data_IF_213396561226
#
_entry.id   IF_213396561226
#
_cell.length_a   1.000
_cell.length_b   1.000
_cell.length_c   1.000
_cell.angle_alpha   90.00
_cell.angle_beta   90.00
_cell.angle_gamma   90.00
#
_symmetry.space_group_name_H-M   'P 1'
#
loop_
_entity.id
_entity.type
_entity.pdbx_description
1 polymer ?
#
# COMPACT_ATOMS: atom_id res chain seq x y z
N UNK A 1 -19.09 -8.32 17.19
CA UNK A 1 -17.93 -8.10 17.43
C UNK A 1 -17.57 -7.17 15.95
N UNK A 2 -17.19 -6.18 16.35
CA UNK A 2 -16.63 -5.15 14.94
C UNK A 2 -14.62 -5.86 14.79
N UNK A 3 -14.67 -5.98 13.83
CA UNK A 3 -13.19 -6.15 13.88
C UNK A 3 -12.40 -4.97 13.72
N UNK A 4 -11.37 -4.34 14.61
CA UNK A 4 -11.00 -3.12 14.56
C UNK A 4 -9.77 -3.29 13.50
N UNK A 5 -9.86 -2.81 12.27
CA UNK A 5 -8.79 -3.01 11.47
C UNK A 5 -7.69 -1.72 11.85
N UNK A 6 -6.26 -2.18 12.14
CA UNK A 6 -5.17 -1.44 12.70
C UNK A 6 -4.80 -0.88 11.69
N UNK A 7 -4.62 0.47 10.93
CA UNK A 7 -4.06 1.16 9.93
C UNK A 7 -3.00 1.01 9.45
N UNK A 8 -2.32 0.26 10.65
CA UNK A 8 -0.67 -0.19 10.68
C UNK A 8 -0.45 -1.71 9.86
N UNK A 9 -1.31 -2.44 10.46
CA UNK A 9 -1.10 -4.08 10.40
C UNK A 9 -1.31 -4.08 8.30
N UNK A 10 -0.73 -4.59 7.74
CA UNK A 10 -0.47 -4.80 6.39
C UNK A 10 -1.74 -5.11 5.36
N UNK A 11 -2.46 -6.50 6.41
CA UNK A 11 -3.64 -7.31 6.17
C UNK A 11 -4.68 -6.48 5.71
N UNK A 12 -5.06 -5.88 7.32
CA UNK A 12 -6.08 -4.99 7.95
C UNK A 12 -6.04 -3.89 6.53
N UNK A 13 -4.70 -2.96 6.19
CA UNK A 13 -4.78 -2.48 5.25
C UNK A 13 -5.19 -2.39 3.97
N UNK A 14 -4.65 -3.91 3.32
CA UNK A 14 -5.27 -4.12 2.43
C UNK A 14 -6.49 -4.89 2.20
N UNK A 15 -7.26 -5.39 3.37
CA UNK A 15 -8.70 -5.48 3.25
C UNK A 15 -9.63 -4.67 3.00
N UNK A 16 -8.76 -2.95 3.51
CA UNK A 16 -9.39 -1.85 3.12
C UNK A 16 -9.26 -1.31 2.23
N UNK A 17 -7.86 -1.45 1.38
CA UNK A 17 -7.66 -0.77 0.32
C UNK A 17 -8.96 -1.70 -0.91
N UNK A 18 -9.15 -2.99 -0.64
CA UNK A 18 -9.68 -3.68 -1.63
C UNK A 18 -11.04 -3.62 -1.34
N UNK A 19 -11.58 -3.37 0.02
CA UNK A 19 -12.97 -2.94 -0.12
C UNK A 19 -13.10 -1.74 -0.71
N UNK A 20 -12.44 -0.84 -0.62
CA UNK A 20 -12.86 0.90 -0.83
C UNK A 20 -12.31 1.17 -2.51
N UNK A 21 -11.95 -0.27 -3.22
CA UNK A 21 -11.42 -0.17 -4.20
C UNK A 21 -12.78 -0.49 -5.38
N UNK A 22 -13.13 0.46 -6.25
CA UNK A 22 -14.27 0.20 -7.00
C UNK A 22 -14.41 -1.66 -7.53
N UNK A 23 -15.75 -1.67 -7.58
CA UNK A 23 -16.40 -3.56 -7.28
C UNK A 23 -15.86 -4.12 -5.95
N UNK A 24 -14.92 -3.52 -5.25
CA UNK A 24 -15.02 -3.92 -4.24
C UNK A 24 -14.19 -5.50 -3.44
N UNK A 25 -14.14 -6.63 -2.50
CA UNK A 25 -14.22 -7.83 -2.53
C UNK A 25 -14.92 -8.73 -3.49
N UNK A 26 -16.07 -8.23 -4.00
CA UNK A 26 -16.75 -9.25 -4.62
C UNK A 26 -16.26 -9.09 -6.25
N UNK A 27 -15.87 -8.33 -6.64
CA UNK A 27 -15.34 -8.10 -7.85
C UNK A 27 -13.62 -8.46 -8.06
N UNK A 28 -13.10 -8.21 -6.87
CA UNK A 28 -11.41 -8.79 -6.83
C UNK A 28 -11.39 -10.03 -6.80
N UNK A 29 -12.46 -11.12 -5.91
CA UNK A 29 -12.86 -12.59 -5.91
C UNK A 29 -12.84 -13.08 -7.35
N UNK A 30 -13.62 -12.17 -7.81
CA UNK A 30 -14.17 -12.79 -9.57
C UNK A 30 -12.86 -12.87 -10.65
N UNK A 31 -11.76 -11.36 -10.09
CA UNK A 31 -10.74 -11.15 -10.85
C UNK A 31 -9.00 -12.31 -10.72
N UNK A 32 -9.65 -12.58 -9.37
CA UNK A 32 -8.49 -13.32 -8.52
C UNK A 32 -8.80 -14.81 -9.13
N UNK A 33 -10.17 -15.65 -9.81
CA UNK A 33 -10.32 -17.10 -9.35
C UNK A 33 -10.62 -16.67 -11.58
N UNK A 34 -10.50 -15.43 -12.41
CA UNK A 34 -10.56 -15.69 -13.47
C UNK A 34 -8.68 -16.19 -13.94
N UNK A 35 -7.67 -14.84 -12.92
CA UNK A 35 -6.20 -15.12 -13.28
C UNK A 35 -5.58 -16.02 -12.85
N UNK A 36 -6.03 -16.73 -11.39
CA UNK A 36 -5.86 -18.29 -11.37
C UNK A 36 -6.34 -19.38 -11.73
N UNK A 37 -7.59 -19.59 -12.42
CA UNK A 37 -7.61 -20.65 -12.92
C UNK A 37 -8.46 -21.68 -12.00
N UNK A 38 -8.53 -20.82 -11.00
CA UNK A 38 -8.89 -21.72 -9.50
C UNK A 38 -10.29 -20.97 -8.67
N UNK A 39 -11.51 -21.18 -8.59
CA UNK A 39 -12.39 -20.62 -7.81
C UNK A 39 -12.28 -20.00 -6.37
N UNK A 40 -12.72 -18.57 -6.57
CA UNK A 40 -12.46 -18.02 -4.91
C UNK A 40 -13.81 -17.63 -4.75
N UNK A 41 -14.64 -17.98 -3.57
CA UNK A 41 -15.54 -16.92 -3.65
C UNK A 41 -15.41 -15.40 -2.64
N UNK A 42 -16.01 -14.65 -2.65
CA UNK A 42 -16.09 -13.26 -2.04
C UNK A 42 -15.68 -13.85 -0.51
N UNK A 43 -16.11 -14.27 0.32
CA UNK A 43 -16.47 -14.68 1.68
C UNK A 43 -15.03 -15.25 1.75
N UNK A 44 -14.38 -16.49 0.72
CA UNK A 44 -12.93 -17.20 1.10
C UNK A 44 -11.86 -16.19 1.06
N UNK A 45 -12.52 -15.43 0.07
CA UNK A 45 -11.56 -14.06 0.20
C UNK A 45 -11.68 -13.13 0.94
N UNK A 46 -12.57 -12.68 1.78
CA UNK A 46 -12.77 -12.28 3.18
C UNK A 46 -11.83 -12.73 4.37
N UNK A 47 -11.95 -13.96 4.24
CA UNK A 47 -11.76 -14.85 5.50
C UNK A 47 -9.96 -14.92 5.54
N UNK A 48 -9.61 -14.59 4.32
CA UNK A 48 -8.06 -14.51 3.78
C UNK A 48 -7.03 -13.09 3.97
N UNK A 49 -8.02 -12.30 3.68
CA UNK A 49 -7.55 -10.94 3.68
C UNK A 49 -8.13 -10.33 5.42
N UNK A 50 -8.63 -11.03 6.21
CA UNK A 50 -8.66 -10.65 7.83
C UNK A 50 -7.92 -11.78 8.34
N UNK A 51 -6.83 -12.06 7.67
CA UNK A 51 -6.42 -13.55 8.20
C UNK A 51 -6.65 -14.68 9.37
N UNK A 52 -8.27 -14.91 9.15
CA UNK A 52 -8.81 -15.93 10.16
C UNK A 52 -8.60 -17.38 9.66
N UNK A 53 -8.77 -17.96 10.80
CA UNK A 53 -8.23 -19.73 10.77
C UNK A 53 -7.08 -19.86 9.64
N UNK A 54 -6.61 -21.17 9.24
CA UNK A 54 -6.05 -20.96 8.57
C UNK A 54 -5.71 -20.74 6.86
N UNK A 55 -6.56 -19.78 6.51
CA UNK A 55 -7.17 -19.05 5.46
C UNK A 55 -5.87 -18.23 5.23
N UNK A 56 -4.23 -18.64 4.60
CA UNK A 56 -3.22 -17.62 4.42
C UNK A 56 -3.62 -17.00 3.34
N UNK A 57 -3.35 -15.83 3.31
CA UNK A 57 -3.10 -15.33 1.56
C UNK A 57 -1.81 -15.28 1.41
N UNK A 58 -1.85 -15.73 -0.08
CA UNK A 58 -0.26 -15.79 -0.72
C UNK A 58 -0.27 -14.63 -1.36
N UNK A 59 1.63 -14.65 -1.66
CA UNK A 59 2.10 -13.34 -2.14
C UNK A 59 1.44 -13.18 -3.26
N UNK A 60 1.16 -14.52 -4.59
CA UNK A 60 1.25 -14.37 -5.80
C UNK A 60 -0.19 -13.98 -5.79
N UNK A 61 -1.62 -13.91 -4.97
CA UNK A 61 -2.75 -13.04 -4.42
C UNK A 61 -2.55 -11.93 -4.09
N UNK A 62 -1.52 -11.52 -3.10
CA UNK A 62 -1.47 -10.10 -2.77
C UNK A 62 -1.00 -9.59 -4.26
N UNK A 63 0.11 -9.99 -4.89
CA UNK A 63 0.42 -9.22 -5.90
C UNK A 63 -0.81 -9.22 -6.79
N UNK A 64 -1.91 -9.85 -7.34
CA UNK A 64 -2.91 -9.67 -7.99
C UNK A 64 -3.93 -9.09 -7.77
N UNK A 65 -4.05 -9.11 -5.90
CA UNK A 65 -4.87 -7.37 -5.73
C UNK A 65 -4.23 -6.20 -6.00
N UNK A 66 -3.16 -6.31 -5.67
CA UNK A 66 -2.04 -4.76 -6.32
C UNK A 66 -2.78 -4.77 -7.70
N UNK A 67 -2.36 -5.52 -8.62
CA UNK A 67 -2.60 -5.18 -10.07
C UNK A 67 -3.76 -4.63 -9.93
N UNK A 68 -5.18 -6.01 -9.81
CA UNK A 68 -6.34 -5.01 -9.69
C UNK A 68 -6.87 -3.68 -9.65
N UNK A 69 -6.11 -3.72 -8.30
CA UNK A 69 -6.59 -2.12 -7.71
C UNK A 69 -6.00 -1.03 -8.66
N UNK A 70 -4.64 -1.40 -9.25
CA UNK A 70 -3.99 -0.51 -10.31
C UNK A 70 -4.91 -0.17 -11.59
N UNK A 71 -5.53 -1.40 -11.60
CA UNK A 71 -6.41 -1.43 -12.65
C UNK A 71 -7.22 -0.21 -13.02
N UNK A 72 -7.74 0.06 -12.00
CA UNK A 72 -8.87 1.45 -11.63
C UNK A 72 -8.39 2.58 -11.20
N UNK A 73 -8.22 3.65 -12.12
CA UNK A 73 -8.08 4.91 -11.87
C UNK A 73 -8.69 5.33 -9.86
N UNK A 74 -9.71 5.29 -9.77
CA UNK A 74 -10.40 5.57 -8.33
C UNK A 74 -9.43 5.10 -7.61
N UNK A 75 -8.54 3.57 -7.76
CA UNK A 75 -7.98 2.97 -6.98
C UNK A 75 -6.51 3.01 -6.61
N UNK A 76 -6.26 3.90 -7.57
CA UNK A 76 -4.70 4.31 -7.74
C UNK A 76 -3.66 4.55 -6.74
N UNK A 77 -5.04 5.91 -5.70
CA UNK A 77 -4.39 6.09 -4.29
C UNK A 77 -3.85 5.58 -3.51
N UNK A 78 -4.91 4.33 -3.27
CA UNK A 78 -4.80 3.31 -2.04
C UNK A 78 -4.10 2.00 -2.38
N UNK A 79 -3.54 1.62 -3.71
CA UNK A 79 -3.61 0.47 -4.37
C UNK A 79 -2.19 -0.10 -3.72
N UNK A 80 -1.48 0.62 -3.14
CA UNK A 80 0.13 0.68 -2.87
C UNK A 80 0.01 0.37 -1.57
N UNK A 81 -0.61 1.06 -0.63
CA UNK A 81 -0.23 1.10 0.79
C UNK A 81 -0.43 0.14 1.38
N UNK A 82 -0.80 -1.54 0.86
CA UNK A 82 -0.52 -2.23 1.79
C UNK A 82 1.11 -2.96 1.55
N UNK A 83 1.73 -2.89 0.32
CA UNK A 83 2.52 -2.59 0.73
C UNK A 83 3.69 -1.98 1.20
N UNK A 84 3.48 -0.57 1.33
CA UNK A 84 4.00 -0.05 2.10
C UNK A 84 3.89 -0.16 3.79
N UNK A 85 3.15 -0.18 3.94
CA UNK A 85 2.77 -1.19 5.18
C UNK A 85 3.52 -2.27 5.80
N UNK A 86 3.03 -3.28 4.71
CA UNK A 86 4.42 -4.13 4.68
C UNK A 86 5.55 -3.96 4.84
N UNK A 87 6.14 -3.29 3.85
CA UNK A 87 8.04 -2.69 4.31
C UNK A 87 7.66 -1.48 5.76
N UNK A 88 7.00 -1.14 5.77
CA UNK A 88 6.96 -0.30 7.54
C UNK A 88 7.44 -1.21 8.40
N UNK A 89 6.52 -2.45 8.14
CA UNK A 89 6.57 -3.81 9.57
C UNK A 89 8.08 -4.29 9.71
N UNK A 90 9.03 -4.06 8.30
CA UNK A 90 10.14 -4.98 8.45
C UNK A 90 11.56 -3.68 8.76
N UNK A 91 10.75 -2.17 8.73
CA UNK A 91 11.82 -1.30 8.82
C UNK A 91 12.36 -0.63 7.36
N UNK A 92 11.34 -0.97 6.57
CA UNK A 92 11.96 -0.62 4.98
C UNK A 92 10.89 0.86 4.85
N UNK A 93 11.51 1.16 3.79
CA UNK A 93 10.36 3.00 2.96
C UNK A 93 10.49 2.48 1.73
N UNK A 94 9.43 2.64 1.00
CA UNK A 94 9.66 2.23 -0.46
C UNK A 94 9.30 3.44 -0.85
N UNK A 95 9.41 3.96 -2.22
CA UNK A 95 8.28 5.32 -2.93
C UNK A 95 8.50 4.64 -4.41
N UNK A 96 7.38 5.35 -4.43
CA UNK A 96 6.69 5.24 -5.67
C UNK A 96 7.51 6.16 -6.98
N UNK A 97 8.46 5.05 -7.73
CA UNK A 97 9.25 5.95 -9.36
C UNK A 97 8.62 6.11 -10.45
N UNK A 98 8.11 7.37 -10.50
CA UNK A 98 7.38 7.62 -11.63
C UNK A 98 8.46 7.77 -12.94
N UNK A 99 7.97 6.47 -13.84
CA UNK A 99 8.79 6.31 -15.28
C UNK A 99 8.16 7.30 -16.03
N UNK A 100 7.43 8.17 -15.96
CA UNK A 100 6.78 8.84 -16.56
C UNK A 100 8.13 9.85 -17.70
N UNK A 101 9.04 9.58 -17.33
CA UNK A 101 9.94 9.85 -18.69
C UNK A 101 10.68 9.80 -19.53
N UNK A 102 10.60 7.97 -19.01
CA UNK A 102 11.40 7.14 -20.32
C UNK A 102 10.47 7.64 -21.47
N UNK A 103 10.17 8.29 -22.03
CA UNK A 103 10.33 8.24 -23.49
C UNK A 103 11.79 8.42 -24.25
N UNK A 104 11.37 7.22 -25.37
CA UNK A 104 12.46 6.55 -25.78
C UNK A 104 13.68 5.84 -25.08
N UNK A 105 13.62 4.55 -24.35
CA UNK A 105 14.07 4.03 -24.06
C UNK A 105 15.66 3.76 -23.39
N UNK A 106 16.06 4.86 -22.96
CA UNK A 106 17.14 5.09 -22.32
C UNK A 106 16.76 4.67 -20.77
N UNK A 107 17.90 4.04 -19.96
CA UNK A 107 17.64 3.73 -18.68
C UNK A 107 17.47 4.95 -17.99
N UNK A 108 16.84 5.39 -16.60
CA UNK A 108 16.49 6.20 -16.14
C UNK A 108 18.25 6.92 -15.64
N UNK A 109 18.51 7.89 -16.44
CA UNK A 109 19.93 8.04 -16.55
C UNK A 109 20.44 8.45 -15.01
N UNK A 110 21.61 8.83 -15.09
CA UNK A 110 21.95 9.17 -13.12
C UNK A 110 21.70 10.36 -12.68
N UNK A 111 20.78 11.03 -13.39
CA UNK A 111 20.37 12.19 -13.05
C UNK A 111 18.61 12.03 -12.27
N UNK A 112 18.39 10.94 -12.86
CA UNK A 112 16.71 10.18 -12.22
C UNK A 112 17.05 9.91 -11.05
N UNK A 113 17.79 9.23 -10.97
CA UNK A 113 18.47 8.49 -9.49
C UNK A 113 19.14 9.89 -8.33
N UNK A 114 19.61 10.56 -9.03
CA UNK A 114 20.27 11.78 -8.30
C UNK A 114 18.52 12.66 -7.65
N UNK A 115 18.00 12.74 -8.82
CA UNK A 115 16.61 13.52 -8.55
C UNK A 115 15.57 13.03 -7.43
N UNK A 116 15.37 11.43 -7.29
CA UNK A 116 15.06 10.95 -6.60
C UNK A 116 16.01 10.88 -5.40
N UNK A 117 16.86 10.71 -4.87
CA UNK A 117 17.65 11.04 -3.81
C UNK A 117 17.25 12.31 -3.19
N UNK A 118 17.46 13.57 -3.73
CA UNK A 118 17.34 14.54 -3.21
C UNK A 118 15.73 14.64 -2.97
N UNK A 119 14.64 14.21 -4.05
CA UNK A 119 13.20 14.04 -3.00
C UNK A 119 12.59 13.55 -1.78
N UNK A 120 13.58 12.19 -1.87
CA UNK A 120 13.60 11.56 -0.26
C UNK A 120 14.00 12.21 0.22
N UNK A 121 15.75 13.18 0.51
CA UNK A 121 16.26 14.04 1.35
C UNK A 121 15.68 15.28 1.78
N UNK A 122 14.98 15.63 0.77
CA UNK A 122 13.55 16.91 1.05
C UNK A 122 12.57 16.25 1.88
N UNK A 123 12.04 15.15 1.89
CA UNK A 123 10.96 14.76 2.91
C UNK A 123 11.69 14.43 3.77
N UNK A 124 12.39 13.26 3.91
CA UNK A 124 13.13 13.23 5.05
C UNK A 124 13.42 14.74 6.15
N UNK A 125 13.58 15.30 5.34
CA UNK A 125 14.09 17.03 5.94
C UNK A 125 12.18 17.63 6.41
N UNK A 126 11.53 17.60 5.81
CA UNK A 126 10.50 17.81 6.19
C UNK A 126 9.81 17.00 7.31
N UNK A 127 10.00 15.64 7.18
CA UNK A 127 9.60 14.71 8.68
C UNK A 127 10.27 15.64 10.17
N UNK A 128 11.48 15.62 9.55
CA UNK A 128 12.70 16.00 10.45
C UNK A 128 12.26 17.42 11.54
N UNK A 129 11.87 18.13 10.37
CA UNK A 129 11.38 19.75 11.02
C UNK A 129 10.01 19.59 11.69
N UNK A 130 8.95 18.50 10.95
CA UNK A 130 7.57 18.32 11.73
C UNK A 130 7.99 18.05 12.93
N UNK A 131 8.70 16.48 13.46
CA UNK A 131 9.15 16.29 14.77
C UNK A 131 10.32 17.07 15.19
N UNK A 132 10.65 18.15 14.49
CA UNK A 132 11.41 18.99 15.55
C UNK A 132 10.17 20.09 16.32
N UNK A 133 9.23 20.40 15.46
CA UNK A 133 8.38 21.40 15.91
C UNK A 133 7.86 20.89 17.24
N UNK A 134 7.19 19.59 16.84
CA UNK A 134 6.28 19.08 17.98
C UNK A 134 6.83 18.78 18.88
N UNK A 135 8.65 18.70 19.13
CA UNK A 135 9.50 18.95 20.56
C UNK A 135 9.72 19.96 20.58
N UNK A 136 9.48 21.06 20.01
CA UNK A 136 10.20 22.42 20.74
C UNK A 136 9.12 22.64 22.19
N UNK A 137 8.06 22.35 22.45
CA UNK A 137 6.81 22.43 23.40
C UNK A 137 7.86 21.26 24.71
N UNK A 138 8.91 19.94 24.08
CA UNK A 138 8.75 18.91 25.21
C UNK A 138 7.31 17.52 25.20
N UNK A 139 6.56 17.96 24.21
CA UNK A 139 5.06 17.08 24.46
C UNK A 139 4.40 16.88 22.95
N UNK A 140 4.75 16.02 22.79
CA UNK A 140 3.29 14.96 21.60
C UNK A 140 2.55 15.08 21.69
N UNK A 141 1.59 15.73 21.34
CA UNK A 141 -0.14 15.49 22.02
C UNK A 141 -0.97 15.03 20.95
N UNK A 142 -1.83 14.26 21.24
CA UNK A 142 -2.81 14.04 20.23
C UNK A 142 -3.24 14.31 19.01
N UNK A 143 -3.57 15.67 19.40
CA UNK A 143 -3.61 16.63 18.36
C UNK A 143 -2.56 16.66 16.97
N UNK A 144 -0.99 16.30 17.25
CA UNK A 144 -0.27 16.63 16.50
C UNK A 144 0.26 15.16 15.54
N UNK A 145 -0.60 14.08 16.07
CA UNK A 145 -0.56 12.86 15.84
C UNK A 145 -1.77 12.44 14.51
N UNK A 146 -2.33 13.41 13.44
CA UNK A 146 -3.22 13.46 12.68
C UNK A 146 -2.70 13.89 11.64
#
# INVERSE_FOLDING_TARGET
MTCRYDSTEWLDVLYTSVRNAPGGVADAANYLTNRRGKNITPESLRLRLRGVGDSRLSMEMFELLIEWMQEKSEAEAHALDALHALNARFGLVAERVDDHHAVDGHEPGTMHLVTTTLRLQAHVGQVANDVSRALEDQRIDDREAE
#
